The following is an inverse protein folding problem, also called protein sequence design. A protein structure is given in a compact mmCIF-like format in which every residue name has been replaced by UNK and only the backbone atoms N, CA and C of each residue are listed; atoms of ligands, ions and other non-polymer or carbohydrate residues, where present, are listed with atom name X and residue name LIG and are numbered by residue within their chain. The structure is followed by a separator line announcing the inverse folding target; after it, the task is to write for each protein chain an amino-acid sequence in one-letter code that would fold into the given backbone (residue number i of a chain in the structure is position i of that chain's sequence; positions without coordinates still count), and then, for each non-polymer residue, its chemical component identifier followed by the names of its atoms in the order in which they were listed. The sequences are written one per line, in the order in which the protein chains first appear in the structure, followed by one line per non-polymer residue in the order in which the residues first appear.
data_IF_903447384666
#
_entry.id   IF_903447384666
#
_cell.length_a   1.000
_cell.length_b   1.000
_cell.length_c   1.000
_cell.angle_alpha   90.00
_cell.angle_beta   90.00
_cell.angle_gamma   90.00
#
_symmetry.space_group_name_H-M   'P 1'
#
loop_
_entity.id
_entity.type
_entity.pdbx_description
1 polymer ?
#
# COMPACT_ATOMS: atom_id res chain seq x y z
N UNK A 1 0.53 -28.94 -15.63
CA UNK A 1 0.60 -28.10 -16.90
C UNK A 1 0.97 -26.65 -16.72
N UNK A 2 2.32 -26.47 -17.62
CA UNK A 2 3.05 -25.23 -17.62
C UNK A 2 2.03 -23.58 -17.70
N UNK A 3 2.46 -22.69 -16.89
CA UNK A 3 2.09 -21.77 -17.11
C UNK A 3 3.01 -20.62 -17.00
N UNK A 4 2.94 -19.69 -17.94
CA UNK A 4 3.64 -17.98 -18.01
C UNK A 4 2.94 -17.41 -17.40
N UNK A 5 3.07 -16.95 -16.19
CA UNK A 5 2.24 -15.67 -15.54
C UNK A 5 3.16 -14.54 -15.87
N UNK A 6 2.55 -13.21 -16.15
CA UNK A 6 3.07 -12.25 -16.46
C UNK A 6 2.28 -10.69 -15.46
N UNK A 7 3.53 -10.45 -14.33
CA UNK A 7 2.84 -9.57 -13.26
C UNK A 7 3.27 -8.29 -14.22
N UNK A 8 4.15 -7.86 -15.22
CA UNK A 8 4.91 -6.56 -15.26
C UNK A 8 3.57 -6.09 -15.83
N UNK A 9 3.72 -4.77 -15.80
CA UNK A 9 2.85 -3.52 -16.93
C UNK A 9 2.96 -3.56 -18.00
N UNK A 10 4.06 -2.96 -18.61
CA UNK A 10 5.30 -2.79 -19.63
C UNK A 10 5.26 -4.00 -20.11
N UNK A 11 5.02 -3.52 -22.06
CA UNK A 11 5.43 -4.80 -22.54
C UNK A 11 5.17 -6.19 -22.55
N UNK A 12 3.86 -5.97 -22.05
CA UNK A 12 2.96 -7.23 -21.51
C UNK A 12 2.62 -7.94 -23.25
N UNK A 13 2.97 -9.38 -23.34
CA UNK A 13 2.45 -9.89 -24.03
C UNK A 13 1.07 -9.69 -24.87
N UNK A 14 0.84 -10.12 -26.11
CA UNK A 14 -0.78 -10.25 -26.98
C UNK A 14 -0.43 -11.73 -27.16
N UNK A 15 -1.87 -12.55 -26.97
CA UNK A 15 -1.56 -14.07 -27.43
C UNK A 15 -1.05 -14.33 -28.34
N UNK A 16 -1.42 -13.54 -29.30
CA UNK A 16 -0.68 -13.80 -30.61
C UNK A 16 0.86 -14.01 -30.08
N UNK A 17 1.88 -13.22 -29.83
CA UNK A 17 3.12 -13.15 -29.40
C UNK A 17 3.08 -14.94 -28.38
N UNK A 18 2.35 -14.57 -27.75
CA UNK A 18 2.69 -15.80 -26.81
C UNK A 18 2.48 -17.09 -27.69
N UNK A 19 1.31 -17.19 -28.45
CA UNK A 19 1.18 -18.35 -29.83
C UNK A 19 2.81 -18.70 -30.61
N UNK A 20 2.90 -17.93 -30.97
CA UNK A 20 4.11 -17.58 -31.88
C UNK A 20 5.73 -17.89 -31.09
N UNK A 21 5.81 -17.89 -30.00
CA UNK A 21 6.21 -18.42 -28.81
C UNK A 21 6.59 -20.05 -28.77
N UNK A 22 8.00 -20.22 -28.25
CA UNK A 22 8.82 -21.49 -28.02
C UNK A 22 7.93 -21.83 -26.91
N UNK A 23 7.17 -21.26 -26.08
CA UNK A 23 6.52 -21.45 -25.00
C UNK A 23 4.41 -21.28 -25.38
N UNK A 24 4.10 -21.56 -26.82
CA UNK A 24 2.98 -21.48 -26.86
C UNK A 24 2.38 -22.94 -26.33
N UNK A 25 2.78 -23.96 -25.63
CA UNK A 25 2.09 -24.87 -25.08
C UNK A 25 1.43 -24.61 -23.90
N UNK A 26 2.12 -23.53 -22.86
CA UNK A 26 2.04 -23.07 -21.79
C UNK A 26 0.79 -22.46 -21.70
N UNK A 27 0.07 -22.44 -20.30
CA UNK A 27 -0.99 -21.14 -20.24
C UNK A 27 -0.20 -19.96 -19.98
N UNK A 28 -0.83 -18.67 -20.70
CA UNK A 28 -0.44 -17.58 -20.98
C UNK A 28 -1.55 -16.92 -19.49
N UNK A 29 -0.91 -16.05 -18.85
CA UNK A 29 -2.13 -15.52 -17.75
C UNK A 29 -1.17 -14.27 -17.59
N UNK A 30 -2.28 -13.28 -18.01
CA UNK A 30 -1.81 -11.83 -17.15
C UNK A 30 -2.30 -11.73 -15.61
N UNK A 31 -1.44 -11.32 -14.79
CA UNK A 31 -2.07 -10.89 -13.21
C UNK A 31 -1.70 -9.51 -12.79
N UNK A 32 -2.75 -8.69 -13.49
CA UNK A 32 -2.49 -7.22 -12.68
C UNK A 32 -3.28 -7.55 -10.72
N UNK A 33 -2.29 -7.52 -9.92
CA UNK A 33 -2.73 -7.93 -8.45
C UNK A 33 -4.12 -6.98 -8.39
N UNK A 34 -3.58 -5.39 -8.48
CA UNK A 34 -4.81 -4.66 -8.30
C UNK A 34 -6.06 -4.39 -8.37
N UNK A 35 -6.03 -4.89 -9.99
CA UNK A 35 -7.39 -5.53 -10.83
C UNK A 35 -8.19 -6.06 -10.31
N UNK A 36 -7.39 -7.39 -10.36
CA UNK A 36 -7.80 -8.27 -9.35
C UNK A 36 -8.52 -8.61 -8.27
N UNK A 37 -8.00 -7.61 -7.23
CA UNK A 37 -8.75 -7.35 -6.23
C UNK A 37 -10.19 -7.23 -6.16
N UNK A 38 -10.57 -5.76 -6.94
CA UNK A 38 -11.38 -5.06 -7.31
C UNK A 38 -12.36 -6.11 -7.69
N UNK A 39 -11.74 -6.92 -9.15
CA UNK A 39 -13.25 -7.71 -10.00
C UNK A 39 -12.98 -8.30 -8.82
N UNK A 40 -12.31 -9.36 -8.16
CA UNK A 40 -12.57 -10.75 -7.66
C UNK A 40 -12.52 -10.72 -6.56
N UNK A 41 -13.34 -10.18 -5.46
CA UNK A 41 -13.40 -10.12 -3.53
C UNK A 41 -12.87 -11.44 -3.28
N UNK A 42 -14.51 -12.53 -3.71
CA UNK A 42 -14.05 -13.73 -3.35
C UNK A 42 -12.94 -14.60 -3.31
N UNK A 43 -11.99 -14.15 -4.44
CA UNK A 43 -10.77 -14.85 -5.07
C UNK A 43 -9.33 -14.34 -4.32
N UNK A 44 -9.35 -12.81 -3.57
CA UNK A 44 -8.91 -12.39 -3.17
C UNK A 44 -8.52 -13.13 -1.36
N UNK A 45 -10.37 -12.43 -1.10
CA UNK A 45 -10.23 -13.14 0.32
C UNK A 45 -9.54 -14.26 0.30
N UNK A 46 -10.08 -15.63 -0.28
CA UNK A 46 -9.16 -16.95 -0.44
C UNK A 46 -7.38 -16.97 -0.46
N UNK A 47 -6.97 -15.93 -1.06
CA UNK A 47 -5.37 -15.80 -1.27
C UNK A 47 -4.90 -15.19 0.01
N UNK A 48 -5.85 -14.06 0.69
CA UNK A 48 -5.47 -13.90 2.07
C UNK A 48 -5.53 -14.86 3.31
N UNK A 49 -6.41 -15.78 3.31
CA UNK A 49 -6.55 -17.13 4.01
C UNK A 49 -5.43 -17.94 4.14
N UNK A 50 -5.39 -17.94 2.90
CA UNK A 50 -3.57 -18.86 2.36
C UNK A 50 -3.03 -18.78 3.27
N UNK A 51 -2.75 -17.26 2.66
CA UNK A 51 -1.50 -16.79 3.62
C UNK A 51 -1.56 -16.63 4.63
N UNK A 52 -2.80 -15.91 5.63
CA UNK A 52 -2.45 -16.44 6.81
C UNK A 52 -2.36 -17.54 7.82
N UNK A 53 -2.68 -18.95 6.69
CA UNK A 53 -2.55 -20.24 7.30
C UNK A 53 -1.04 -20.20 6.91
N UNK A 54 -0.40 -19.88 6.23
CA UNK A 54 1.12 -20.17 5.97
C UNK A 54 1.59 -19.23 6.74
N UNK A 55 1.77 -18.08 7.17
CA UNK A 55 2.08 -17.51 8.33
C UNK A 55 2.29 -17.91 9.16
N UNK A 56 0.83 -18.66 9.42
CA UNK A 56 0.85 -19.33 10.81
C UNK A 56 1.61 -20.71 10.93
N UNK A 57 1.80 -21.25 9.82
CA UNK A 57 2.72 -22.43 9.90
C UNK A 57 4.25 -22.05 9.23
N UNK A 58 4.73 -20.58 9.87
CA UNK A 58 5.68 -20.20 9.67
C UNK A 58 6.71 -20.22 8.91
N UNK A 59 5.82 -20.58 7.59
CA UNK A 59 6.39 -20.74 6.27
C UNK A 59 6.83 -19.64 5.38
N UNK A 60 6.14 -18.38 5.69
CA UNK A 60 6.33 -17.47 5.16
C UNK A 60 6.68 -15.85 5.83
N UNK A 61 8.04 -15.94 5.99
CA UNK A 61 9.35 -15.47 6.23
C UNK A 61 9.16 -13.86 5.73
N UNK A 62 9.81 -12.52 7.06
CA UNK A 62 9.89 -11.32 6.11
C UNK A 62 10.85 -11.19 5.14
N UNK A 63 11.04 -9.86 3.89
CA UNK A 63 11.72 -9.86 3.12
C UNK A 63 13.07 -9.18 4.64
N UNK A 64 13.94 -8.78 3.55
CA UNK A 64 15.20 -7.69 4.47
C UNK A 64 14.49 -6.55 4.11
N UNK A 65 14.45 -5.87 5.42
CA UNK A 65 13.78 -4.22 5.30
C UNK A 65 15.17 -3.10 5.26
N UNK A 66 14.64 -2.16 4.52
CA UNK A 66 15.74 -0.99 4.21
C UNK A 66 14.95 0.58 4.65
N UNK A 67 14.81 0.56 5.77
CA UNK A 67 14.17 1.70 7.26
C UNK A 67 14.67 3.12 6.17
N UNK A 68 13.64 3.96 6.10
CA UNK A 68 13.88 5.51 5.99
C UNK A 68 12.99 6.49 6.78
N UNK A 69 13.29 7.20 7.45
CA UNK A 69 12.50 8.15 8.44
C UNK A 69 11.89 8.92 7.37
N UNK A 70 10.32 9.10 7.12
CA UNK A 70 9.48 9.81 6.03
C UNK A 70 10.05 11.48 6.70
N UNK A 71 9.98 11.86 7.48
CA UNK A 71 10.48 13.32 7.38
C UNK A 71 11.78 13.68 7.01
N UNK A 72 13.00 12.50 7.64
CA UNK A 72 14.24 13.33 7.11
C UNK A 72 15.13 12.17 6.10
N UNK A 73 14.22 11.43 5.56
CA UNK A 73 14.95 10.88 4.80
C UNK A 73 14.12 10.05 3.39
N UNK A 74 13.12 10.31 3.15
CA UNK A 74 11.78 10.59 2.44
C UNK A 74 12.46 10.14 1.03
N UNK A 75 13.24 11.40 0.52
CA UNK A 75 13.77 11.53 -0.36
C UNK A 75 15.13 10.31 -0.87
N UNK A 76 15.62 9.80 -0.35
CA UNK A 76 16.58 8.89 0.26
C UNK A 76 16.30 8.04 -0.12
N UNK A 77 15.27 7.11 0.45
CA UNK A 77 14.58 5.93 0.01
C UNK A 77 13.94 5.70 -1.38
N UNK A 78 13.46 7.22 -1.96
CA UNK A 78 13.09 6.69 -3.32
C UNK A 78 14.27 6.63 -4.06
N UNK A 79 15.77 7.32 -3.70
CA UNK A 79 16.72 6.94 -4.54
C UNK A 79 17.39 5.50 -4.36
N UNK A 80 17.56 5.26 -3.70
CA UNK A 80 17.21 3.76 -3.17
C UNK A 80 17.03 3.04 -3.89
N UNK A 81 15.83 3.60 -4.04
CA UNK A 81 14.39 2.27 -4.92
C UNK A 81 14.81 2.75 -6.36
N UNK A 82 14.94 3.69 -6.49
CA UNK A 82 15.92 4.15 -8.25
C UNK A 82 16.86 3.65 -8.58
N UNK A 83 17.56 3.18 -7.75
CA UNK A 83 18.90 2.65 -8.16
C UNK A 83 18.56 1.41 -8.34
N UNK A 84 17.72 0.48 -8.39
CA UNK A 84 17.58 -0.69 -8.52
C UNK A 84 18.58 -2.06 -7.78
N UNK A 85 19.36 -1.23 -6.49
CA UNK A 85 20.31 -2.56 -6.20
C UNK A 85 20.13 -2.54 -4.73
N UNK A 86 18.70 -2.10 -4.14
CA UNK A 86 17.99 -2.36 -2.84
C UNK A 86 17.82 -4.08 -3.15
N UNK A 87 17.49 -5.09 -2.10
CA UNK A 87 17.64 -6.40 -1.58
C UNK A 87 16.22 -6.45 -0.60
N UNK A 88 14.81 -6.93 -0.92
CA UNK A 88 13.88 -7.18 -0.11
C UNK A 88 13.08 -6.08 -0.15
N UNK A 89 12.65 -4.86 1.00
CA UNK A 89 11.82 -3.93 0.39
C UNK A 89 12.31 -2.44 1.52
N UNK A 90 11.78 -1.52 0.53
CA UNK A 90 12.19 -0.16 1.06
C UNK A 90 11.26 0.32 1.84
N UNK A 91 11.29 0.99 2.68
CA UNK A 91 9.97 1.10 3.84
C UNK A 91 10.28 2.49 4.33
N UNK A 92 9.59 3.50 4.67
CA UNK A 92 9.37 4.99 4.73
C UNK A 92 8.35 4.09 5.97
N UNK A 93 9.20 4.77 7.41
CA UNK A 93 8.66 4.76 8.57
C UNK A 93 8.11 6.15 8.63
N UNK A 94 6.56 6.47 9.00
CA UNK A 94 6.36 7.06 9.60
C UNK A 94 6.57 7.28 11.15
N UNK A 95 6.76 8.84 11.52
CA UNK A 95 6.60 8.37 13.26
C UNK A 95 5.28 8.52 13.99
N UNK A 96 5.28 7.27 14.83
CA UNK A 96 4.13 7.31 16.01
C UNK A 96 3.97 8.77 16.13
N UNK A 97 3.13 9.69 15.28
CA UNK A 97 2.16 10.78 15.63
C UNK A 97 1.05 9.65 16.82
N UNK A 98 1.21 9.31 18.31
CA UNK A 98 0.02 9.65 18.83
C UNK A 98 -0.87 10.24 18.22
N UNK A 99 -2.00 10.00 17.43
CA UNK A 99 -3.20 10.91 16.83
C UNK A 99 -3.55 11.59 17.99
N UNK A 100 -3.60 12.62 18.16
CA UNK A 100 -3.85 13.44 19.74
C UNK A 100 -4.99 12.91 19.97
N UNK A 101 -4.82 12.58 20.76
CA UNK A 101 -5.86 11.55 21.44
C UNK A 101 -7.22 12.61 21.50
N UNK A 102 -8.20 12.33 20.80
CA UNK A 102 -9.38 13.45 20.58
C UNK A 102 -10.27 13.08 22.15
N UNK A 103 -9.58 12.12 22.85
CA UNK A 103 -10.42 12.11 24.24
C UNK A 103 -10.41 12.89 24.75
N UNK A 104 -11.31 13.85 24.34
CA UNK A 104 -11.35 15.35 25.17
C UNK A 104 -12.65 16.57 24.52
N UNK A 105 -12.49 17.30 25.09
CA UNK A 105 -13.14 18.67 24.40
C UNK A 105 -11.66 19.65 24.38
N UNK A 106 -11.88 20.23 23.24
CA UNK A 106 -10.78 21.23 22.64
C UNK A 106 -11.32 22.42 22.63
N UNK A 107 -10.79 23.46 23.47
CA UNK A 107 -11.18 25.00 23.64
C UNK A 107 -10.51 25.64 22.50
N UNK A 108 -11.31 26.31 21.74
CA UNK A 108 -10.97 27.36 20.99
C UNK A 108 -11.64 28.65 21.34
N UNK A 109 -10.63 29.45 21.69
CA UNK A 109 -11.31 30.82 22.36
C UNK A 109 -11.21 31.22 20.90
N UNK A 110 -11.75 32.41 21.08
CA UNK A 110 -12.03 33.59 19.87
C UNK A 110 -12.92 32.54 18.62
N UNK A 111 -13.41 31.26 19.18
CA UNK A 111 -14.09 30.79 18.03
C UNK A 111 -15.46 31.74 16.97
N UNK A 112 -16.31 32.55 17.70
CA UNK A 112 -16.99 33.19 17.05
C UNK A 112 -16.40 34.09 16.10
N UNK A 113 -15.11 34.45 15.82
CA UNK A 113 -14.72 35.27 14.95
C UNK A 113 -14.92 34.41 13.40
N UNK A 114 -14.73 35.26 12.14
CA UNK A 114 -14.37 34.36 10.76
C UNK A 114 -13.64 33.64 11.06
N UNK A 115 -12.42 33.94 11.43
CA UNK A 115 -10.65 32.65 11.40
C UNK A 115 -11.47 31.92 12.22
N UNK A 116 -12.28 32.19 13.59
CA UNK A 116 -12.38 31.04 14.70
C UNK A 116 -13.30 29.88 13.95
N UNK A 117 -14.05 30.25 12.67
CA UNK A 117 -15.44 29.22 12.50
C UNK A 117 -14.94 28.54 11.10
N UNK A 118 -13.51 28.86 10.24
CA UNK A 118 -12.53 28.41 9.99
C UNK A 118 -11.99 27.48 10.43
N UNK A 119 -11.54 27.56 11.83
CA UNK A 119 -10.55 26.95 12.29
C UNK A 119 -11.13 25.40 12.77
N UNK A 120 -12.68 25.88 13.23
CA UNK A 120 -13.61 25.06 13.56
C UNK A 120 -14.11 24.08 12.83
N UNK A 121 -14.21 24.40 11.64
CA UNK A 121 -14.31 23.06 10.06
C UNK A 121 -13.23 22.40 10.30
N UNK A 122 -11.98 23.14 9.99
CA UNK A 122 -10.84 22.48 9.90
C UNK A 122 -10.54 21.32 10.63
N UNK A 123 -10.78 22.00 12.51
CA UNK A 123 -10.61 20.53 13.75
C UNK A 123 -11.97 19.54 13.20
N UNK A 124 -13.06 20.14 13.37
CA UNK A 124 -14.12 18.93 12.61
C UNK A 124 -13.62 17.54 11.67
N UNK A 125 -12.79 18.24 10.32
CA UNK A 125 -12.80 17.66 9.33
C UNK A 125 -11.45 16.65 9.99
N UNK A 126 -10.72 16.99 10.63
CA UNK A 126 -9.62 15.94 11.55
C UNK A 126 -10.09 15.04 12.77
N UNK A 127 -11.47 15.00 12.89
CA UNK A 127 -12.32 14.30 13.83
C UNK A 127 -12.00 14.62 15.28
N UNK A 128 -12.34 16.31 15.61
CA UNK A 128 -12.60 16.55 17.01
C UNK A 128 -13.97 16.36 16.93
N UNK A 129 -14.17 15.42 17.66
CA UNK A 129 -15.58 15.25 18.05
C UNK A 129 -16.49 16.31 19.53
N UNK A 130 -15.97 17.45 20.23
CA UNK A 130 -15.80 18.25 20.92
C UNK A 130 -15.21 19.13 21.13
N UNK A 131 -15.63 20.41 20.97
CA UNK A 131 -14.99 21.63 20.53
C UNK A 131 -15.94 22.74 21.56
N UNK A 132 -15.22 23.38 22.27
CA UNK A 132 -16.18 24.83 23.27
C UNK A 132 -15.41 25.74 23.00
#
# INVERSE_FOLDING_TARGET
RACFVELGKRGVWSNERHAASRGAAAVHAVLALDDAMSRAPRWMQRALRLLSRRSSEGVVHGAPLHTFDLEREAAAAFRCLQSGRSVGKVVVRLPCVDAPRTSGSQLLTGGGGFLGQLTTRWLAGRGVRSLV
#
